data_IF_018783417043
#
_entry.id   IF_018783417043
#
_cell.length_a   1.000
_cell.length_b   1.000
_cell.length_c   1.000
_cell.angle_alpha   90.00
_cell.angle_beta   90.00
_cell.angle_gamma   90.00
#
_symmetry.space_group_name_H-M   'P 1'
#
loop_
_entity.id
_entity.type
_entity.pdbx_description
1 polymer ?
#
# COMPACT_ATOMS: atom_id res chain seq x y z
N UNK A 1 17.51 -10.45 5.87
CA UNK A 1 19.11 -10.20 6.11
C UNK A 1 20.23 -11.16 6.30
N UNK A 2 20.29 -12.38 6.96
CA UNK A 2 21.22 -12.92 7.43
C UNK A 2 20.89 -13.79 6.46
N UNK A 3 19.84 -14.20 5.37
CA UNK A 3 19.72 -15.24 4.53
C UNK A 3 20.39 -14.63 3.07
N UNK A 4 20.13 -13.29 2.89
CA UNK A 4 20.68 -12.67 2.15
C UNK A 4 22.41 -12.47 1.89
N UNK A 5 22.44 -12.19 2.98
CA UNK A 5 24.04 -12.08 3.65
C UNK A 5 25.45 -13.57 2.93
N UNK A 6 24.05 -14.26 3.60
CA UNK A 6 25.02 -15.85 3.38
C UNK A 6 24.88 -16.18 1.65
N UNK A 7 23.63 -15.91 0.58
CA UNK A 7 23.76 -15.95 -0.41
C UNK A 7 24.58 -14.67 -1.37
N UNK A 8 24.90 -13.70 -1.00
CA UNK A 8 25.81 -12.82 -1.62
C UNK A 8 24.67 -11.66 -2.41
N UNK A 9 23.97 -11.70 -2.30
CA UNK A 9 22.64 -11.03 -2.99
C UNK A 9 22.36 -10.16 -2.17
N UNK A 10 22.79 -9.30 -1.18
CA UNK A 10 22.51 -8.48 -0.32
C UNK A 10 22.21 -6.85 -0.77
N UNK A 11 22.95 -6.66 -2.14
CA UNK A 11 22.82 -5.36 -2.37
C UNK A 11 21.16 -5.04 -3.09
N UNK A 12 21.01 -6.52 -3.91
CA UNK A 12 20.04 -6.88 -4.60
C UNK A 12 18.30 -6.28 -3.50
N UNK A 13 18.74 -7.52 -2.41
CA UNK A 13 17.32 -7.45 -1.42
C UNK A 13 17.62 -5.70 -0.61
N UNK A 14 18.71 -4.88 -0.24
CA UNK A 14 18.96 -3.46 0.16
C UNK A 14 18.44 -2.95 -0.82
N UNK A 15 18.02 -3.14 -2.30
CA UNK A 15 17.80 -2.17 -3.18
C UNK A 15 16.48 -2.15 -3.16
N UNK A 16 15.95 -3.77 -2.76
CA UNK A 16 14.12 -3.90 -2.83
C UNK A 16 13.42 -2.75 -1.83
N UNK A 17 14.30 -3.02 -0.51
CA UNK A 17 14.16 -2.53 0.82
C UNK A 17 13.59 -1.00 0.78
N UNK A 18 14.92 -0.60 0.42
CA UNK A 18 15.26 1.05 -0.32
C UNK A 18 13.77 1.50 -1.02
N UNK A 19 13.46 0.79 -2.11
CA UNK A 19 12.52 1.28 -2.73
C UNK A 19 11.07 1.17 -2.29
N UNK A 20 10.47 0.09 -1.60
CA UNK A 20 9.73 -0.55 -1.06
C UNK A 20 9.49 0.83 0.59
N UNK A 21 10.24 1.48 1.45
CA UNK A 21 10.58 1.83 2.18
C UNK A 21 10.31 3.21 2.09
N UNK A 22 11.34 3.70 0.79
CA UNK A 22 10.55 5.20 0.53
C UNK A 22 9.02 5.06 -0.52
N UNK A 23 8.96 4.30 -1.33
CA UNK A 23 7.56 4.50 -1.80
C UNK A 23 6.42 4.20 -0.78
N UNK A 24 6.59 3.11 0.22
CA UNK A 24 5.69 3.26 1.40
C UNK A 24 5.75 4.46 2.42
N UNK A 25 6.78 5.00 2.72
CA UNK A 25 7.25 6.41 3.12
C UNK A 25 6.06 7.31 2.98
N UNK A 26 5.80 7.68 1.43
CA UNK A 26 5.25 8.37 1.30
C UNK A 26 3.68 8.19 0.96
N UNK A 27 3.20 7.47 1.51
CA UNK A 27 1.91 6.94 1.77
C UNK A 27 1.21 7.71 2.59
N UNK A 28 1.71 8.08 3.85
CA UNK A 28 1.13 8.44 5.37
C UNK A 28 0.84 10.04 4.46
N UNK A 29 2.25 11.11 4.18
CA UNK A 29 1.50 12.11 3.93
C UNK A 29 1.13 12.90 3.04
N UNK A 30 1.34 12.05 1.72
CA UNK A 30 0.21 11.78 0.42
C UNK A 30 -1.41 11.91 0.73
N UNK A 31 -1.89 10.53 1.45
CA UNK A 31 -3.01 10.65 2.18
C UNK A 31 -3.63 11.43 2.76
N UNK A 32 -2.47 11.94 3.71
CA UNK A 32 -3.30 13.01 4.40
C UNK A 32 -3.38 14.30 3.77
N UNK A 33 -2.85 14.71 2.61
CA UNK A 33 -2.98 15.67 2.04
C UNK A 33 -3.82 15.41 1.16
N UNK A 34 -4.04 14.43 0.72
CA UNK A 34 -5.31 13.84 -0.61
C UNK A 34 -6.87 13.86 -0.04
N UNK A 35 -6.82 13.76 1.31
CA UNK A 35 -8.31 14.04 2.44
C UNK A 35 -8.64 15.45 2.37
N UNK A 36 -7.12 16.28 2.61
CA UNK A 36 -7.43 17.67 3.15
C UNK A 36 -8.42 18.74 1.53
N UNK A 37 -6.96 18.12 0.39
CA UNK A 37 -7.75 18.67 -0.74
C UNK A 37 -8.29 18.55 -1.43
N UNK A 38 -9.46 17.20 -1.24
CA UNK A 38 -10.43 16.54 -1.98
C UNK A 38 -11.67 16.79 -1.11
N UNK A 39 -11.62 17.09 -0.02
CA UNK A 39 -12.56 17.15 1.08
C UNK A 39 -13.10 18.45 1.89
N UNK A 40 -12.00 19.15 2.21
CA UNK A 40 -11.39 20.47 2.87
C UNK A 40 -11.24 19.71 4.24
N UNK A 41 -11.16 20.61 5.01
CA UNK A 41 -10.86 20.34 6.72
C UNK A 41 -11.67 20.60 7.62
N UNK A 42 -13.33 20.80 7.51
CA UNK A 42 -14.21 20.93 8.18
C UNK A 42 -14.65 19.61 8.91
N UNK A 43 -14.89 18.59 8.04
CA UNK A 43 -15.48 17.88 8.64
C UNK A 43 -14.38 16.56 7.94
N UNK A 44 -13.27 15.88 7.72
CA UNK A 44 -12.11 15.34 7.66
C UNK A 44 -12.21 13.98 8.44
N UNK A 45 -12.59 14.17 9.95
CA UNK A 45 -12.79 13.27 10.71
C UNK A 45 -13.71 12.47 10.46
N UNK A 46 -15.25 13.00 10.10
CA UNK A 46 -15.82 12.27 9.69
C UNK A 46 -16.12 11.06 8.20
N UNK A 47 -15.10 12.18 7.44
CA UNK A 47 -15.06 11.11 5.96
C UNK A 47 -14.22 10.11 6.13
N UNK A 48 -12.65 10.46 6.63
CA UNK A 48 -12.16 9.39 7.56
C UNK A 48 -12.37 8.29 8.31
N UNK A 49 -13.61 8.80 9.26
CA UNK A 49 -14.35 7.33 10.36
C UNK A 49 -14.87 6.57 9.09
N UNK A 50 -15.74 6.81 8.14
CA UNK A 50 -16.32 5.99 6.97
C UNK A 50 -15.50 5.23 6.48
N UNK A 51 -14.47 5.37 6.08
CA UNK A 51 -12.88 5.16 4.84
C UNK A 51 -12.66 4.29 5.57
N UNK A 52 -12.24 4.46 7.42
CA UNK A 52 -11.02 3.51 7.84
C UNK A 52 -11.56 2.13 8.06
N UNK A 53 -13.05 1.94 8.24
CA UNK A 53 -13.04 0.07 8.25
C UNK A 53 -12.69 -0.63 6.72
N UNK A 54 -12.46 0.04 5.76
CA UNK A 54 -12.24 -0.69 4.71
C UNK A 54 -10.71 -0.89 5.15
N UNK A 55 -10.00 -0.35 5.23
CA UNK A 55 -8.50 -0.13 5.45
C UNK A 55 -8.93 -1.08 6.25
N UNK A 56 -9.57 -1.49 7.77
CA UNK A 56 -9.00 -2.20 9.06
C UNK A 56 -9.55 -4.28 8.22
N UNK A 57 -10.61 -3.96 7.17
CA UNK A 57 -10.72 -5.35 6.90
C UNK A 57 -9.67 -5.59 5.90
N UNK A 58 -9.12 -4.65 5.00
CA UNK A 58 -7.95 -4.89 3.64
C UNK A 58 -7.13 -5.02 4.56
N UNK A 59 -6.39 -4.70 5.90
CA UNK A 59 -5.02 -5.27 6.65
C UNK A 59 -5.07 -6.08 7.53
N UNK A 60 -6.22 -6.54 7.83
CA UNK A 60 -6.63 -7.84 8.84
C UNK A 60 -6.72 -9.16 7.57
N UNK A 61 -7.70 -8.71 6.48
CA UNK A 61 -7.67 -10.02 5.54
C UNK A 61 -6.20 -10.30 4.84
N UNK A 62 -5.73 -9.21 4.41
CA UNK A 62 -4.58 -9.51 3.69
C UNK A 62 -3.34 -10.50 3.92
N UNK A 63 -2.89 -10.48 5.44
CA UNK A 63 -1.75 -11.61 5.63
C UNK A 63 -2.44 -12.62 5.94
N UNK A 64 -3.87 -13.12 5.99
CA UNK A 64 -4.83 -14.23 5.66
C UNK A 64 -4.75 -15.11 4.52
N UNK A 65 -5.14 -13.67 3.27
CA UNK A 65 -5.18 -14.66 2.06
C UNK A 65 -3.76 -14.83 1.75
N UNK A 66 -2.76 -13.98 2.12
CA UNK A 66 -1.26 -13.97 1.44
C UNK A 66 -1.01 -15.44 2.18
N UNK A 67 -1.58 -15.94 3.85
CA UNK A 67 -0.78 -17.20 4.41
C UNK A 67 -1.25 -18.43 3.89
N UNK A 68 -2.58 -18.08 3.34
CA UNK A 68 -3.25 -19.26 3.04
C UNK A 68 -3.03 -19.82 1.64
N UNK A 69 -2.39 -18.61 0.92
CA UNK A 69 -2.23 -19.00 -0.78
C UNK A 69 -0.33 -19.66 -0.90
N UNK A 70 0.14 -19.24 0.15
CA UNK A 70 1.83 -19.26 0.63
C UNK A 70 1.45 -21.11 1.06
N UNK A 71 0.74 -21.15 1.75
CA UNK A 71 0.43 -22.48 2.37
C UNK A 71 0.12 -23.52 1.18
N UNK A 72 -0.53 -23.15 0.21
CA UNK A 72 -1.15 -23.98 -0.87
C UNK A 72 0.09 -24.07 -2.18
N UNK A 73 0.25 -23.09 -2.36
CA UNK A 73 1.61 -22.70 -3.70
C UNK A 73 3.01 -23.01 -2.74
N UNK A 74 3.29 -22.86 -1.73
CA UNK A 74 4.82 -23.10 -1.29
C UNK A 74 5.65 -21.89 -1.80
N UNK A 75 4.75 -20.92 -3.11
CA UNK A 75 5.67 -19.51 -3.06
C UNK A 75 5.31 -18.56 -3.01
N UNK A 76 6.03 -17.22 -2.17
CA UNK A 76 5.00 -16.09 -2.18
C UNK A 76 4.92 -15.33 -3.53
N UNK A 77 5.42 -16.03 -4.61
CA UNK A 77 5.48 -15.00 -6.08
C UNK A 77 4.27 -14.27 -6.42
N UNK A 78 3.01 -15.22 -6.39
CA UNK A 78 1.88 -14.75 -6.86
C UNK A 78 1.50 -13.85 -5.91
N UNK A 79 1.34 -13.97 -4.51
CA UNK A 79 1.09 -12.86 -3.64
C UNK A 79 1.72 -11.17 -3.63
N UNK A 80 3.05 -11.18 -3.90
CA UNK A 80 3.88 -10.22 -4.60
C UNK A 80 3.49 -9.50 -5.55
N UNK A 81 2.71 -10.51 -6.71
CA UNK A 81 2.50 -9.81 -7.64
C UNK A 81 1.46 -9.41 -7.82
N UNK A 82 0.11 -10.05 -6.67
CA UNK A 82 -0.97 -9.33 -6.93
C UNK A 82 -0.92 -8.24 -5.91
N UNK A 83 -0.07 -7.78 -4.77
CA UNK A 83 0.37 -6.78 -4.24
C UNK A 83 0.62 -5.34 -5.10
N UNK A 84 1.19 -5.64 -6.27
CA UNK A 84 1.93 -4.83 -7.15
C UNK A 84 1.04 -4.54 -7.66
N UNK A 85 -0.07 -5.13 -8.42
CA UNK A 85 -0.81 -5.25 -8.92
C UNK A 85 -2.04 -3.50 -8.10
N UNK A 86 -1.81 -4.07 -6.73
CA UNK A 86 -3.42 -3.24 -5.64
C UNK A 86 -2.27 -2.40 -5.72
N UNK A 87 -1.33 -1.60 -5.60
CA UNK A 87 -0.77 -0.65 -5.79
C UNK A 87 -0.85 0.52 -6.71
N UNK A 88 -0.52 -0.13 -7.81
CA UNK A 88 -0.70 -0.09 -9.16
C UNK A 88 -2.07 0.61 -9.33
N UNK A 89 -3.26 0.05 -9.47
CA UNK A 89 -4.38 -0.13 -9.05
C UNK A 89 -4.95 1.66 -8.59
N UNK A 90 -4.17 1.59 -7.26
CA UNK A 90 -4.61 2.38 -6.16
C UNK A 90 -3.57 3.85 -7.06
N UNK A 91 -2.78 3.72 -7.66
CA UNK A 91 -2.34 4.32 -8.14
C UNK A 91 -2.86 5.47 -9.52
N UNK A 92 -3.12 4.62 -10.20
CA UNK A 92 -4.03 4.81 -11.36
C UNK A 92 -5.30 5.57 -10.83
N UNK A 93 -6.01 5.28 -10.19
CA UNK A 93 -7.18 5.80 -9.45
C UNK A 93 -6.91 7.24 -8.98
N UNK A 94 -5.65 7.37 -8.14
CA UNK A 94 -5.44 8.55 -7.90
C UNK A 94 -5.13 9.56 -8.99
N UNK A 95 -4.59 9.12 -10.25
CA UNK A 95 -3.88 9.88 -11.00
C UNK A 95 -5.59 9.65 -12.20
N UNK A 96 -6.42 9.51 -11.96
CA UNK A 96 -7.41 9.38 -12.88
C UNK A 96 -8.09 10.34 -11.75
N UNK A 97 -8.45 10.33 -10.96
CA UNK A 97 -9.39 11.80 -9.50
C UNK A 97 -9.13 13.10 -10.02
N UNK A 98 -9.85 13.45 -10.49
CA UNK A 98 -10.39 14.95 -10.31
C UNK A 98 -10.55 15.80 -9.00
N UNK A 99 -9.61 16.81 -9.12
CA UNK A 99 -9.61 17.88 -7.80
C UNK A 99 -11.31 18.10 -7.95
N UNK A 100 -11.77 18.31 -7.03
CA UNK A 100 -13.05 18.96 -7.67
C UNK A 100 -13.01 20.21 -7.23
N UNK A 101 -13.41 21.14 -8.10
CA UNK A 101 -13.43 22.74 -7.87
C UNK A 101 -13.70 23.26 -6.75
N UNK A 102 -13.01 24.47 -6.36
CA UNK A 102 -13.51 25.01 -5.04
C UNK A 102 -14.86 25.55 -5.75
N UNK A 103 -16.08 25.42 -4.47
CA UNK A 103 -17.05 26.05 -4.41
C UNK A 103 -16.73 26.64 -3.09
#
# INVERSE_FOLDING_TARGET
MLIAATTGQASVWLAGFLLYGFGFGGTIPLSEFLWAKYFGRSHIGAIRGVGYPITIVGTGLGPVLIGYWSDVSLTYQPAFIAIICAYLVGAVTVWVSREPSPR
#
